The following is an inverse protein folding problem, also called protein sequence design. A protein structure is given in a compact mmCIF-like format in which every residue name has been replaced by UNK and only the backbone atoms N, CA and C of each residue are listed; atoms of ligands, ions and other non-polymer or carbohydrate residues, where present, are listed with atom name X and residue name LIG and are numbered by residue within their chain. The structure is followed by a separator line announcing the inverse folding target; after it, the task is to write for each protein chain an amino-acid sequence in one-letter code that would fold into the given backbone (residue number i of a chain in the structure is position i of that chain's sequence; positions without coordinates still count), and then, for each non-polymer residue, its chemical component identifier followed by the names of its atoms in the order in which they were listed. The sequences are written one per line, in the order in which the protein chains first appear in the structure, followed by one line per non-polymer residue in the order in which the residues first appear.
data_IF_521344272998
#
_entry.id   IF_521344272998
#
_cell.length_a   1.000
_cell.length_b   1.000
_cell.length_c   1.000
_cell.angle_alpha   90.00
_cell.angle_beta   90.00
_cell.angle_gamma   90.00
#
_symmetry.space_group_name_H-M   'P 1'
#
loop_
_entity.id
_entity.type
_entity.pdbx_description
1 polymer ?
#
# COMPACT_ATOMS: atom_id res chain seq x y z
N UNK A 1 19.12 -7.75 23.55
CA UNK A 1 19.36 -6.57 22.38
C UNK A 1 17.78 -6.25 21.88
N UNK A 2 17.33 -5.16 22.04
CA UNK A 2 15.92 -4.83 20.81
C UNK A 2 16.48 -5.08 19.19
N UNK A 3 15.46 -6.01 18.95
CA UNK A 3 15.41 -6.61 17.89
C UNK A 3 15.01 -5.20 16.58
N UNK A 4 15.75 -5.13 15.43
CA UNK A 4 15.12 -3.66 14.68
C UNK A 4 14.38 -4.53 13.57
N UNK A 5 15.34 -5.53 12.80
CA UNK A 5 14.88 -6.29 11.62
C UNK A 5 15.09 -7.28 11.91
N UNK A 6 13.96 -7.93 11.52
CA UNK A 6 14.04 -9.88 11.06
C UNK A 6 13.97 -9.76 9.56
N UNK A 7 15.14 -10.45 8.52
CA UNK A 7 15.04 -10.84 7.18
C UNK A 7 15.46 -12.34 7.10
N UNK A 8 14.66 -12.85 6.34
CA UNK A 8 14.64 -14.32 6.32
C UNK A 8 15.18 -15.06 7.41
N UNK A 9 16.09 -15.20 7.39
CA UNK A 9 17.67 -16.09 9.05
C UNK A 9 18.09 -14.92 9.54
N UNK A 10 17.78 -13.85 9.04
CA UNK A 10 18.87 -13.10 9.60
C UNK A 10 18.36 -11.81 10.62
N UNK A 11 18.67 -11.68 11.84
CA UNK A 11 17.99 -10.71 12.83
C UNK A 11 19.20 -9.75 12.89
N UNK A 12 18.84 -8.70 13.02
CA UNK A 12 19.52 -7.26 13.23
C UNK A 12 19.03 -6.70 14.57
N UNK A 13 20.04 -6.30 15.33
CA UNK A 13 19.72 -5.45 16.58
C UNK A 13 19.66 -3.85 16.42
N UNK A 14 19.14 -3.10 17.41
CA UNK A 14 19.19 -1.99 17.25
C UNK A 14 20.71 -1.19 17.36
N UNK A 15 21.35 -2.28 18.14
CA UNK A 15 23.05 -2.12 17.81
C UNK A 15 23.80 -2.05 16.86
N UNK A 16 23.33 -3.37 16.10
CA UNK A 16 24.06 -3.64 14.83
C UNK A 16 23.93 -2.49 14.02
N UNK A 17 22.20 -1.82 13.71
CA UNK A 17 22.28 -0.41 12.70
C UNK A 17 23.25 1.12 13.40
N UNK A 18 22.94 0.78 14.95
CA UNK A 18 23.70 2.12 15.43
C UNK A 18 25.08 2.04 15.43
N UNK A 19 25.83 1.26 14.98
CA UNK A 19 27.28 0.60 14.24
C UNK A 19 27.16 0.73 13.39
N UNK A 20 26.54 0.43 12.43
CA UNK A 20 26.31 0.62 10.94
C UNK A 20 26.29 1.87 10.19
N UNK A 21 25.43 2.66 11.61
CA UNK A 21 25.29 4.74 11.44
C UNK A 21 26.65 5.19 11.76
N UNK A 22 27.07 4.82 12.78
CA UNK A 22 28.22 5.47 13.41
C UNK A 22 29.66 5.92 12.43
N UNK A 23 29.41 4.30 11.72
CA UNK A 23 30.90 4.55 10.63
C UNK A 23 30.29 4.77 9.21
N UNK A 24 29.56 5.48 8.99
CA UNK A 24 29.00 5.85 7.84
C UNK A 24 29.91 6.96 7.16
N UNK A 25 30.46 6.59 6.28
CA UNK A 25 30.76 7.66 4.91
C UNK A 25 30.52 7.96 4.35
N UNK A 26 29.93 6.81 3.68
CA UNK A 26 29.22 7.35 2.45
C UNK A 26 27.46 6.67 2.29
N UNK A 27 26.66 6.64 1.06
CA UNK A 27 25.55 6.42 1.08
C UNK A 27 25.58 6.40 -0.54
N UNK A 28 24.35 5.70 -1.02
CA UNK A 28 23.70 5.47 -2.44
C UNK A 28 22.68 6.43 -3.01
N UNK A 29 22.51 7.42 -3.20
CA UNK A 29 21.61 8.15 -3.90
C UNK A 29 20.33 7.44 -4.51
N UNK A 30 20.59 6.50 -5.43
CA UNK A 30 19.43 5.71 -6.36
C UNK A 30 20.33 4.27 -6.21
N UNK A 31 19.32 3.73 -4.97
CA UNK A 31 19.71 2.37 -4.66
C UNK A 31 18.74 1.86 -5.16
N UNK A 32 18.60 0.58 -5.56
CA UNK A 32 18.39 -0.80 -5.90
C UNK A 32 18.59 -1.80 -5.77
N UNK A 33 18.22 -2.75 -4.37
CA UNK A 33 18.41 -3.81 -3.68
C UNK A 33 17.30 -4.64 -3.43
N UNK A 34 17.50 -5.63 -3.01
CA UNK A 34 16.60 -6.47 -2.52
C UNK A 34 16.92 -6.76 -0.89
N UNK A 35 18.20 -6.55 -0.38
CA UNK A 35 18.53 -6.09 1.03
C UNK A 35 17.78 -5.49 1.80
N UNK A 36 16.58 -5.88 2.48
CA UNK A 36 15.53 -4.59 3.45
C UNK A 36 16.75 -4.17 4.37
N UNK A 37 17.35 -4.79 5.15
CA UNK A 37 18.62 -4.38 5.98
C UNK A 37 19.43 -3.00 5.26
N UNK A 38 20.25 -3.33 4.16
CA UNK A 38 20.93 -2.74 3.20
C UNK A 38 20.22 -1.19 2.40
N UNK A 39 18.67 -1.75 2.45
CA UNK A 39 18.17 -0.34 2.14
C UNK A 39 17.93 0.55 3.06
N UNK A 40 17.38 -0.03 4.29
CA UNK A 40 17.20 0.82 5.50
C UNK A 40 18.34 1.67 6.18
N UNK A 41 19.51 0.66 6.34
CA UNK A 41 20.54 1.88 6.78
C UNK A 41 20.73 2.62 5.58
N UNK A 42 21.24 2.49 4.87
CA UNK A 42 21.25 3.50 3.51
C UNK A 42 20.07 4.84 3.71
N UNK A 43 19.06 4.32 4.03
CA UNK A 43 17.86 5.64 4.12
C UNK A 43 17.98 6.19 4.71
N UNK A 44 18.40 5.70 6.51
CA UNK A 44 18.94 6.42 7.35
C UNK A 44 19.62 7.32 7.29
N UNK A 45 20.37 6.58 6.59
CA UNK A 45 21.90 7.40 6.42
C UNK A 45 22.12 9.04 5.57
N UNK A 46 21.27 8.78 4.41
CA UNK A 46 20.79 9.73 3.93
C UNK A 46 20.13 10.52 4.37
N UNK A 47 19.18 10.66 5.01
CA UNK A 47 18.07 11.38 5.84
C UNK A 47 19.20 11.94 6.78
N UNK A 48 19.64 11.44 7.55
CA UNK A 48 20.88 11.87 8.71
C UNK A 48 21.60 13.02 8.39
N UNK A 49 22.14 12.73 7.24
CA UNK A 49 23.10 13.51 6.47
C UNK A 49 22.37 14.80 5.48
N UNK A 50 20.97 14.83 5.79
CA UNK A 50 20.19 15.62 5.00
C UNK A 50 20.51 15.59 3.06
N UNK A 51 20.60 14.16 2.68
CA UNK A 51 20.95 13.99 1.56
C UNK A 51 19.67 13.67 0.76
N UNK A 52 19.72 13.92 -0.15
CA UNK A 52 18.57 13.57 -1.75
C UNK A 52 18.38 12.14 -1.96
N UNK A 53 17.50 11.26 -2.18
CA UNK A 53 17.32 9.80 -1.85
C UNK A 53 16.24 9.32 -3.14
N UNK A 54 16.63 8.72 -4.08
CA UNK A 54 15.91 8.12 -5.11
C UNK A 54 15.88 6.46 -4.96
N UNK A 55 14.59 6.50 -4.55
CA UNK A 55 13.89 4.92 -4.28
C UNK A 55 13.45 3.96 -5.50
N UNK A 56 14.50 2.91 -6.03
CA UNK A 56 14.80 2.24 -7.02
C UNK A 56 14.01 0.88 -6.58
N UNK A 57 12.74 0.41 -7.01
CA UNK A 57 12.05 -0.81 -6.76
C UNK A 57 13.28 -1.78 -7.43
N UNK A 58 13.20 -2.67 -6.62
CA UNK A 58 14.46 -4.23 -7.30
C UNK A 58 13.98 -4.90 -8.46
N UNK A 59 12.57 -4.99 -8.43
CA UNK A 59 12.18 -5.37 -9.69
C UNK A 59 11.73 -4.49 -11.51
N UNK A 60 12.36 -2.70 -11.06
CA UNK A 60 12.09 -2.14 -12.01
C UNK A 60 13.17 -1.74 -12.56
N UNK A 61 13.40 -2.32 -14.54
CA UNK A 61 14.20 -1.44 -15.08
C UNK A 61 14.14 0.13 -15.23
N UNK A 62 16.00 0.32 -14.88
CA UNK A 62 16.26 1.87 -14.70
C UNK A 62 15.67 3.06 -16.05
N UNK A 63 15.92 1.81 -16.79
CA UNK A 63 15.98 2.38 -18.80
C UNK A 63 14.20 2.47 -18.58
N UNK A 64 13.47 2.27 -17.70
CA UNK A 64 12.06 2.66 -18.14
C UNK A 64 11.85 3.87 -17.18
N UNK A 65 12.95 4.37 -16.50
CA UNK A 65 12.28 5.71 -15.85
C UNK A 65 13.19 7.07 -16.64
N UNK A 66 12.13 7.69 -16.68
CA UNK A 66 12.86 9.31 -17.92
C UNK A 66 13.77 9.76 -16.47
N UNK A 67 14.82 10.41 -16.52
CA UNK A 67 16.06 11.22 -16.08
C UNK A 67 16.78 9.83 -15.13
N UNK A 68 16.79 8.99 -14.97
CA UNK A 68 17.56 7.95 -14.15
C UNK A 68 18.76 7.34 -15.43
N UNK A 69 20.26 7.55 -14.99
CA UNK A 69 21.19 7.11 -15.60
C UNK A 69 21.09 5.69 -14.82
N UNK A 70 21.42 4.81 -15.77
CA UNK A 70 21.70 3.64 -15.30
C UNK A 70 23.70 3.45 -14.63
N UNK A 71 24.40 3.77 -14.94
CA UNK A 71 25.77 4.06 -14.34
C UNK A 71 25.36 4.51 -13.10
N UNK A 72 24.69 5.31 -13.12
CA UNK A 72 24.72 6.23 -11.52
C UNK A 72 24.00 5.26 -10.42
N UNK A 73 23.17 3.94 -10.37
CA UNK A 73 22.47 3.34 -9.84
C UNK A 73 23.57 2.49 -9.11
N UNK A 74 23.18 2.58 -7.83
CA UNK A 74 24.33 1.69 -6.44
C UNK A 74 25.71 2.13 -6.48
N UNK A 75 26.09 3.82 -7.22
CA UNK A 75 27.07 4.14 -7.32
C UNK A 75 26.88 5.07 -5.62
N UNK A 76 27.97 5.30 -5.12
CA UNK A 76 27.97 5.70 -3.56
C UNK A 76 28.75 6.92 -4.00
N UNK A 77 27.56 7.77 -2.92
CA UNK A 77 28.81 9.21 -2.47
C UNK A 77 28.91 9.64 -1.10
N UNK A 78 29.92 10.06 -0.79
CA UNK A 78 30.90 10.50 0.01
C UNK A 78 29.65 11.70 1.08
N UNK A 79 29.81 11.09 2.18
CA UNK A 79 28.91 12.03 3.42
C UNK A 79 29.94 12.20 4.67
N UNK A 80 29.81 13.45 5.06
CA UNK A 80 30.13 13.86 6.85
C UNK A 80 29.68 12.81 7.36
N UNK A 81 30.74 11.95 8.19
CA UNK A 81 30.47 11.10 9.05
C UNK A 81 30.05 12.11 10.54
N UNK A 82 29.04 11.79 10.58
CA UNK A 82 27.87 11.82 12.02
C UNK A 82 28.49 10.69 13.34
N UNK A 83 28.55 11.28 14.40
CA UNK A 83 28.54 10.60 15.58
C UNK A 83 27.22 10.88 16.40
N UNK A 84 26.60 9.72 16.95
CA UNK A 84 25.47 9.82 17.35
C UNK A 84 25.84 9.16 18.61
N UNK A 85 25.22 9.39 19.53
CA UNK A 85 25.72 9.53 21.11
C UNK A 85 24.17 8.01 21.92
N UNK A 86 23.14 8.26 20.79
CA UNK A 86 22.20 7.07 21.17
C UNK A 86 21.24 7.36 20.08
N UNK A 87 20.20 5.83 19.78
CA UNK A 87 19.53 5.81 18.70
C UNK A 87 18.42 6.95 18.52
N UNK A 88 18.33 7.75 20.02
CA UNK A 88 17.27 8.41 20.13
C UNK A 88 17.64 10.11 19.29
N UNK A 89 19.03 9.89 19.61
CA UNK A 89 20.00 11.32 18.85
C UNK A 89 19.53 10.45 16.96
N UNK A 90 19.54 9.36 17.18
CA UNK A 90 19.68 8.97 15.17
C UNK A 90 18.20 9.58 14.76
N UNK A 91 17.52 9.04 15.66
CA UNK A 91 15.75 9.40 15.52
C UNK A 91 15.40 10.65 15.65
N UNK A 92 16.21 11.56 16.49
CA UNK A 92 15.65 12.85 16.28
C UNK A 92 16.56 13.91 14.83
N UNK A 93 17.85 12.96 14.72
CA UNK A 93 18.05 13.62 13.59
C UNK A 93 17.63 13.31 12.10
N UNK A 94 16.72 12.14 12.20
CA UNK A 94 16.15 11.63 10.99
C UNK A 94 14.81 12.77 11.00
N UNK A 95 14.09 12.97 11.96
CA UNK A 95 12.80 14.15 12.48
C UNK A 95 13.09 15.61 11.85
N UNK A 96 14.19 15.72 11.52
CA UNK A 96 14.89 17.26 11.64
C UNK A 96 15.53 17.31 9.94
N UNK A 97 15.29 16.20 9.25
CA UNK A 97 15.71 16.08 8.13
C UNK A 97 15.26 17.00 7.42
N UNK A 98 15.96 17.75 6.16
CA UNK A 98 15.06 18.25 4.96
C UNK A 98 15.34 17.71 3.97
N UNK A 99 15.51 16.09 3.89
CA UNK A 99 15.93 15.60 2.62
C UNK A 99 14.59 14.91 1.98
N UNK A 100 14.85 14.62 0.61
CA UNK A 100 14.05 14.54 -0.46
C UNK A 100 14.38 13.22 -0.74
N UNK A 101 13.04 12.81 -0.83
CA UNK A 101 12.64 11.15 -1.34
C UNK A 101 12.14 10.97 -2.26
N UNK A 102 12.85 10.91 -3.23
CA UNK A 102 11.89 10.10 -4.31
C UNK A 102 11.67 8.90 -4.51
N UNK A 103 10.24 8.49 -4.72
CA UNK A 103 9.22 7.42 -4.99
C UNK A 103 9.00 7.41 -6.37
N UNK A 104 8.51 6.29 -7.06
CA UNK A 104 7.85 5.95 -7.94
C UNK A 104 6.64 4.81 -8.12
N UNK A 105 5.58 5.83 -8.71
CA UNK A 105 4.41 5.02 -8.67
C UNK A 105 4.35 3.92 -10.11
N UNK A 106 3.14 2.87 -10.47
CA UNK A 106 2.57 2.37 -11.50
C UNK A 106 1.88 3.28 -12.06
N UNK A 107 2.55 3.91 -13.06
CA UNK A 107 1.41 5.15 -13.43
C UNK A 107 0.45 4.04 -14.46
N UNK A 108 -0.90 4.84 -14.82
CA UNK A 108 -2.07 4.45 -15.44
C UNK A 108 -1.57 4.07 -16.91
N UNK A 109 -0.79 4.74 -17.31
CA UNK A 109 -0.09 5.20 -19.13
C UNK A 109 1.47 4.00 -19.02
N UNK A 110 1.72 3.15 -18.09
CA UNK A 110 2.53 2.49 -18.40
C UNK A 110 4.12 2.78 -17.82
N UNK A 111 4.46 4.30 -17.87
CA UNK A 111 5.56 4.04 -17.23
C UNK A 111 5.35 5.15 -15.88
N UNK A 112 6.20 4.92 -14.92
CA UNK A 112 6.56 5.00 -13.34
C UNK A 112 6.51 6.40 -13.44
N UNK A 113 5.64 7.02 -12.61
CA UNK A 113 5.54 8.26 -12.40
C UNK A 113 6.34 9.22 -10.98
N UNK A 114 6.98 9.54 -10.77
CA UNK A 114 8.29 10.44 -10.04
C UNK A 114 7.21 11.21 -9.02
N UNK A 115 7.01 10.91 -7.39
CA UNK A 115 6.86 11.99 -6.85
C UNK A 115 8.12 12.05 -5.76
N UNK A 116 7.92 13.37 -5.19
CA UNK A 116 9.24 13.74 -4.30
C UNK A 116 8.48 13.90 -3.22
N UNK A 117 8.82 13.44 -1.68
CA UNK A 117 8.30 13.70 -0.64
C UNK A 117 9.39 14.07 0.39
N UNK A 118 9.42 14.89 1.48
CA UNK A 118 10.25 15.51 2.71
C UNK A 118 9.48 14.15 3.65
N UNK A 119 10.59 14.40 4.92
CA UNK A 119 10.51 13.39 5.52
C UNK A 119 9.07 14.18 6.68
N UNK A 120 8.64 15.18 6.70
CA UNK A 120 7.70 15.42 6.96
C UNK A 120 6.38 15.14 6.64
N UNK A 121 5.66 14.78 5.05
CA UNK A 121 4.98 14.46 4.40
C UNK A 121 5.18 13.08 4.60
N UNK A 122 5.88 12.11 4.79
CA UNK A 122 6.29 10.60 5.04
C UNK A 122 5.69 10.44 6.29
N UNK A 123 6.18 10.96 7.35
CA UNK A 123 6.05 11.09 8.67
C UNK A 123 4.72 11.62 9.59
N UNK A 124 4.32 11.98 8.27
CA UNK A 124 2.49 13.17 9.11
C UNK A 124 1.89 11.90 10.07
N UNK A 125 1.52 11.13 9.69
CA UNK A 125 0.73 9.82 10.28
C UNK A 125 1.41 9.08 11.76
N UNK A 126 2.92 9.53 11.85
CA UNK A 126 3.47 8.38 12.63
C UNK A 126 3.01 9.64 13.92
N UNK A 127 2.81 8.17 15.07
CA UNK A 127 2.49 8.20 16.17
C UNK A 127 3.40 8.31 17.22
N UNK A 128 3.92 8.74 18.21
CA UNK A 128 5.33 8.82 19.12
C UNK A 128 4.51 8.40 20.66
N UNK A 129 4.81 8.26 21.76
CA UNK A 129 5.06 8.02 22.99
C UNK A 129 4.99 6.25 23.15
N UNK A 130 4.90 6.48 25.00
CA UNK A 130 5.33 5.18 25.05
C UNK A 130 4.51 3.73 25.30
N UNK A 131 3.13 4.06 24.62
CA UNK A 131 2.07 3.23 24.12
C UNK A 131 2.41 2.59 23.17
N UNK A 132 3.16 3.42 22.22
CA UNK A 132 3.94 2.82 20.51
C UNK A 132 4.82 2.03 20.51
N UNK A 133 5.90 1.81 21.90
CA UNK A 133 7.05 1.04 21.96
C UNK A 133 6.19 -0.32 22.13
N UNK A 134 7.46 -1.01 22.37
CA UNK A 134 7.57 -2.59 22.48
C UNK A 134 6.93 -3.37 21.04
N UNK A 135 6.49 -3.09 19.88
CA UNK A 135 5.40 -3.36 19.24
C UNK A 135 6.30 -4.90 18.33
N UNK A 136 5.47 -5.34 17.56
CA UNK A 136 6.36 -6.36 16.41
C UNK A 136 5.79 -6.11 15.14
N UNK A 137 6.10 -5.55 14.46
CA UNK A 137 5.33 -5.40 12.94
C UNK A 137 5.54 -6.32 11.91
N UNK A 138 4.71 -6.33 11.10
CA UNK A 138 4.79 -7.76 9.78
C UNK A 138 4.67 -5.98 8.85
N UNK A 139 6.13 -6.41 8.10
CA UNK A 139 6.48 -5.70 7.20
C UNK A 139 5.89 -5.89 5.97
N UNK A 140 4.66 -5.99 5.55
CA UNK A 140 4.01 -6.01 4.29
C UNK A 140 4.31 -5.61 3.00
N UNK A 141 4.76 -4.38 2.98
CA UNK A 141 5.04 -4.08 1.67
C UNK A 141 6.30 -3.52 1.29
N UNK A 142 6.10 -3.31 0.03
CA UNK A 142 7.40 -3.04 -0.55
C UNK A 142 8.39 -1.75 -0.08
N UNK A 143 9.48 -1.99 0.56
CA UNK A 143 10.35 -0.85 1.10
C UNK A 143 10.16 0.38 0.18
N UNK A 144 10.29 0.75 -0.89
CA UNK A 144 10.05 1.38 -2.05
C UNK A 144 9.05 1.92 -2.57
N UNK A 145 7.94 1.99 -1.46
CA UNK A 145 6.71 2.45 -1.60
C UNK A 145 6.30 3.45 -0.52
N UNK A 146 5.47 4.25 -0.84
CA UNK A 146 4.93 5.05 0.22
C UNK A 146 4.26 4.93 2.08
N UNK A 147 3.65 3.47 1.22
CA UNK A 147 3.17 2.14 2.72
C UNK A 147 4.10 2.10 3.12
N UNK A 148 5.49 1.28 2.70
CA UNK A 148 6.25 1.09 3.04
C UNK A 148 7.20 1.82 4.20
N UNK A 149 7.30 3.05 3.52
CA UNK A 149 8.40 3.90 4.00
C UNK A 149 7.19 4.20 5.98
N UNK A 150 5.77 4.84 5.15
CA UNK A 150 5.24 4.77 7.00
C UNK A 150 5.16 3.90 7.72
N UNK A 151 5.23 2.33 7.31
CA UNK A 151 5.09 1.62 8.16
C UNK A 151 6.93 1.09 8.93
N UNK A 152 7.38 1.43 8.24
CA UNK A 152 9.23 1.82 8.19
C UNK A 152 9.11 3.27 9.58
N UNK A 153 9.01 4.10 9.68
CA UNK A 153 9.15 5.38 10.20
C UNK A 153 8.35 4.68 11.57
N UNK A 154 7.03 4.62 11.20
CA UNK A 154 5.87 4.23 12.81
C UNK A 154 6.72 3.69 13.39
N UNK A 155 7.73 2.18 12.76
CA UNK A 155 7.89 1.37 13.75
C UNK A 155 9.83 1.98 14.11
N UNK A 156 10.24 2.52 13.12
CA UNK A 156 11.61 3.14 13.53
C UNK A 156 11.82 3.95 14.62
N UNK A 157 10.61 5.15 14.17
CA UNK A 157 10.94 6.18 15.21
C UNK A 157 10.29 6.02 16.92
N UNK A 158 9.61 4.77 17.28
CA UNK A 158 9.22 4.45 18.55
C UNK A 158 10.12 3.16 18.96
N UNK A 159 11.52 2.76 18.20
CA UNK A 159 12.03 1.80 18.42
C UNK A 159 11.65 -0.27 18.53
N UNK A 160 10.65 -0.32 17.44
CA UNK A 160 10.01 -1.38 17.47
C UNK A 160 10.83 -2.42 16.43
N UNK A 161 10.09 -3.58 16.22
CA UNK A 161 11.03 -4.63 15.62
C UNK A 161 10.18 -4.78 14.59
N UNK A 162 10.91 -4.77 13.08
CA UNK A 162 9.74 -4.74 11.82
C UNK A 162 10.11 -6.66 11.95
N UNK A 163 9.51 -7.30 11.41
CA UNK A 163 9.19 -8.81 10.85
C UNK A 163 9.34 -8.39 8.99
N UNK A 164 10.20 -9.02 8.31
CA UNK A 164 10.11 -8.47 7.31
C UNK A 164 8.80 -9.92 6.23
N UNK A 165 7.33 -10.08 6.21
CA UNK A 165 6.84 -10.97 5.34
C UNK A 165 6.75 -10.49 3.89
N UNK A 166 7.21 -9.35 3.60
CA UNK A 166 6.97 -8.95 1.94
C UNK A 166 7.15 -9.84 1.13
N UNK A 167 6.45 -10.17 -0.09
CA UNK A 167 6.63 -11.49 -0.59
C UNK A 167 6.70 -13.05 -0.34
N UNK A 168 6.89 -12.64 0.71
CA UNK A 168 6.18 -14.72 1.47
C UNK A 168 5.38 -14.99 1.55
N UNK A 169 5.70 -16.38 1.12
CA UNK A 169 4.43 -17.71 0.88
C UNK A 169 3.82 -17.32 2.29
N UNK A 170 2.19 -17.66 2.25
CA UNK A 170 1.47 -17.64 2.98
C UNK A 170 1.72 -18.75 4.51
N UNK A 171 2.15 -19.74 4.19
CA UNK A 171 2.65 -20.43 5.19
C UNK A 171 3.61 -19.99 6.39
N UNK A 172 4.78 -19.37 5.65
CA UNK A 172 5.93 -18.64 6.29
C UNK A 172 5.48 -17.16 6.73
N UNK A 173 4.24 -16.61 6.74
CA UNK A 173 3.77 -15.52 7.53
C UNK A 173 2.93 -15.58 8.47
N UNK A 174 2.42 -16.87 8.65
CA UNK A 174 1.54 -17.52 9.30
C UNK A 174 2.86 -18.05 10.64
N UNK A 175 4.30 -18.77 10.25
CA UNK A 175 4.95 -19.34 10.97
C UNK A 175 5.98 -18.06 11.71
N UNK A 176 6.23 -16.63 11.00
CA UNK A 176 6.54 -15.79 11.66
C UNK A 176 5.39 -14.84 12.17
N UNK A 177 4.34 -14.87 12.48
CA UNK A 177 4.07 -14.52 13.15
C UNK A 177 3.35 -15.07 14.41
N UNK A 178 3.22 -16.57 14.46
CA UNK A 178 3.96 -17.30 16.02
C UNK A 178 4.97 -17.30 16.29
N UNK A 179 5.90 -17.30 15.66
CA UNK A 179 7.54 -17.12 16.00
C UNK A 179 7.26 -15.76 16.57
N UNK A 180 7.35 -14.50 16.39
CA UNK A 180 7.76 -13.65 16.62
C UNK A 180 6.61 -12.66 17.73
N UNK A 181 6.00 -13.13 17.73
CA UNK A 181 4.51 -12.86 18.78
C UNK A 181 4.23 -11.76 18.04
N UNK A 182 4.17 -11.44 16.47
CA UNK A 182 3.79 -10.37 15.76
C UNK A 182 2.40 -9.44 16.57
N UNK A 183 2.14 -8.40 16.35
CA UNK A 183 1.52 -7.73 17.47
C UNK A 183 0.44 -6.32 16.30
N UNK A 184 1.53 -6.33 15.08
CA UNK A 184 0.93 -5.25 14.25
C UNK A 184 0.73 -5.74 13.22
N UNK A 185 -0.23 -5.48 12.14
CA UNK A 185 0.00 -5.71 10.63
C UNK A 185 -0.62 -4.88 10.03
N UNK A 186 0.28 -4.34 9.00
CA UNK A 186 -0.25 -3.18 7.92
C UNK A 186 -0.27 -3.78 6.50
N UNK A 187 -1.30 -3.56 5.54
CA UNK A 187 -0.91 -4.58 4.40
C UNK A 187 -1.91 -3.96 3.18
N UNK A 188 -1.96 -4.39 2.74
CA UNK A 188 -2.89 -4.44 1.16
C UNK A 188 -4.02 -5.07 1.69
N UNK A 189 -5.61 -4.66 1.53
CA UNK A 189 -6.57 -5.98 1.04
C UNK A 189 -6.49 -7.04 0.67
N UNK A 190 -5.76 -7.41 -0.48
CA UNK A 190 -5.37 -8.13 -1.29
C UNK A 190 -4.18 -9.18 -0.45
N UNK A 191 -3.38 -8.46 0.33
CA UNK A 191 -2.43 -9.61 1.04
C UNK A 191 -3.37 -10.40 2.30
N UNK A 192 -4.41 -9.91 2.46
CA UNK A 192 -5.15 -10.32 3.84
C UNK A 192 -6.17 -11.44 3.12
N UNK A 193 -6.03 -11.16 1.87
CA UNK A 193 -7.48 -12.62 0.91
C UNK A 193 -6.09 -13.35 0.82
N UNK A 194 -4.88 -13.48 0.55
CA UNK A 194 -3.95 -14.68 0.64
C UNK A 194 -3.50 -15.00 1.50
N UNK A 195 -3.82 -14.74 2.72
CA UNK A 195 -3.50 -15.59 3.75
C UNK A 195 -4.87 -16.66 4.44
N UNK A 196 -5.90 -16.61 3.21
CA UNK A 196 -7.32 -17.70 3.19
C UNK A 196 -6.93 -18.66 2.80
N UNK A 197 -6.83 -19.97 2.44
CA UNK A 197 -7.69 -20.20 4.09
C UNK A 197 -6.79 -20.28 5.29
N UNK A 198 -6.98 -20.11 6.32
CA UNK A 198 -6.42 -20.04 8.08
C UNK A 198 -6.74 -21.67 8.27
N UNK A 199 -5.48 -21.82 9.24
CA UNK A 199 -5.55 -23.14 9.93
C UNK A 199 -5.55 -22.49 11.45
N UNK A 200 -5.60 -21.79 12.18
CA UNK A 200 -5.23 -21.09 13.43
C UNK A 200 -5.43 -19.74 13.74
N UNK A 201 -6.05 -19.30 14.74
CA UNK A 201 -6.03 -17.77 15.05
C UNK A 201 -4.66 -17.63 16.13
N UNK A 202 -4.37 -16.19 15.70
CA UNK A 202 -3.34 -15.48 15.75
C UNK A 202 -3.84 -14.58 17.22
N UNK A 203 -3.93 -14.28 18.10
CA UNK A 203 -4.45 -13.22 19.18
C UNK A 203 -3.02 -12.49 19.68
N UNK A 204 -1.73 -12.78 19.15
CA UNK A 204 -0.86 -11.84 19.08
C UNK A 204 -1.09 -10.49 18.43
N UNK A 205 -1.79 -10.46 17.29
CA UNK A 205 -2.15 -9.70 16.42
C UNK A 205 -3.52 -8.54 17.29
N UNK A 206 -2.84 -7.17 17.57
CA UNK A 206 -3.52 -6.80 18.61
C UNK A 206 -3.79 -5.68 17.16
N UNK A 207 -3.50 -5.26 16.02
CA UNK A 207 -4.16 -4.49 15.33
C UNK A 207 -3.72 -5.02 14.03
N UNK A 208 -5.09 -4.47 13.14
CA UNK A 208 -4.78 -4.69 11.44
C UNK A 208 -4.99 -3.54 10.85
N UNK A 209 -4.23 -2.88 10.35
CA UNK A 209 -4.59 -1.39 9.06
C UNK A 209 -4.26 -2.22 7.80
N UNK A 210 -5.49 -1.70 6.57
CA UNK A 210 -5.49 -1.93 5.45
C UNK A 210 -5.52 -0.39 4.81
N UNK A 211 -4.79 -0.87 3.58
CA UNK A 211 -4.90 0.57 2.97
C UNK A 211 -4.87 0.55 1.44
N UNK A 212 -4.46 1.29 0.52
CA UNK A 212 -4.46 1.36 -0.84
C UNK A 212 -4.90 0.74 -1.77
N UNK A 213 -6.17 -0.13 -1.25
CA UNK A 213 -7.18 -0.45 -2.12
C UNK A 213 -8.59 -0.80 -1.14
N UNK A 214 -9.60 -1.03 -2.45
CA UNK A 214 -10.86 -1.32 -1.41
C UNK A 214 -10.80 -2.53 -0.79
N UNK A 215 -11.73 -2.43 0.19
CA UNK A 215 -11.76 -3.38 1.47
C UNK A 215 -13.67 -3.46 1.49
N UNK A 216 -13.82 -4.89 1.79
CA UNK A 216 -15.66 -5.28 1.85
C UNK A 216 -15.28 -5.72 3.55
N UNK A 217 -16.76 -5.95 3.58
CA UNK A 217 -17.43 -6.07 5.17
C UNK A 217 -16.59 -7.80 5.32
N UNK A 218 -17.00 -8.95 4.74
CA UNK A 218 -16.25 -10.07 4.16
C UNK A 218 -14.94 -10.28 4.68
N UNK A 219 -13.99 -8.96 4.01
CA UNK A 219 -12.57 -9.34 4.18
C UNK A 219 -12.20 -9.42 5.83
N UNK A 220 -13.15 -8.34 6.62
CA UNK A 220 -12.85 -7.95 7.92
C UNK A 220 -13.37 -9.08 8.65
N UNK A 221 -14.65 -9.73 8.47
CA UNK A 221 -15.07 -10.87 9.04
C UNK A 221 -13.70 -12.34 9.21
N UNK A 222 -13.21 -12.16 7.90
CA UNK A 222 -12.42 -12.80 7.79
C UNK A 222 -10.97 -13.08 8.39
N UNK A 223 -10.54 -11.81 8.03
CA UNK A 223 -9.65 -11.16 9.40
C UNK A 223 -9.87 -11.28 10.46
N UNK A 224 -11.27 -11.11 10.93
CA UNK A 224 -11.30 -10.84 12.50
C UNK A 224 -11.25 -12.89 13.46
N UNK A 225 -11.31 -13.58 12.19
CA UNK A 225 -11.39 -15.31 12.09
C UNK A 225 -9.89 -15.45 12.31
N UNK A 226 -9.26 -14.67 11.52
CA UNK A 226 -7.50 -15.38 11.81
C UNK A 226 -6.68 -14.35 13.11
N UNK A 227 -7.06 -13.16 13.07
CA UNK A 227 -6.57 -12.14 14.06
C UNK A 227 -8.14 -11.72 15.25
N UNK A 228 -8.39 -12.35 16.26
CA UNK A 228 -9.38 -12.54 17.19
C UNK A 228 -9.32 -11.32 17.93
N UNK A 229 -8.16 -11.06 18.48
CA UNK A 229 -8.17 -9.74 19.23
C UNK A 229 -8.04 -8.36 18.41
N UNK A 230 -7.90 -8.60 16.84
CA UNK A 230 -7.37 -7.60 16.44
C UNK A 230 -8.37 -6.46 16.37
N UNK A 231 -7.98 -5.35 16.55
CA UNK A 231 -8.82 -3.95 16.03
C UNK A 231 -8.42 -3.64 14.97
N UNK A 232 -9.44 -3.58 13.41
CA UNK A 232 -9.20 -3.42 12.54
C UNK A 232 -9.45 -2.16 11.73
N UNK A 233 -8.94 -1.27 11.43
CA UNK A 233 -8.66 0.05 11.14
C UNK A 233 -8.16 0.16 9.32
N UNK A 234 -8.96 0.66 8.87
CA UNK A 234 -8.56 0.58 7.12
C UNK A 234 -9.02 2.13 6.51
N UNK A 235 -7.47 2.41 6.02
CA UNK A 235 -6.72 3.99 5.84
C UNK A 235 -7.23 4.75 4.23
N UNK A 236 -7.54 5.62 3.90
CA UNK A 236 -7.51 6.74 2.78
C UNK A 236 -6.28 6.45 2.70
N UNK A 237 -4.92 6.32 1.69
CA UNK A 237 -4.20 6.63 1.29
C UNK A 237 -3.29 6.65 -0.03
N UNK A 238 -2.37 7.10 -0.44
CA UNK A 238 -2.26 7.03 -1.97
C UNK A 238 -0.82 7.61 -1.91
N UNK A 239 -0.08 7.44 -3.10
CA UNK A 239 1.28 7.78 -3.01
C UNK A 239 1.36 9.04 -3.18
N UNK A 240 0.46 9.98 -3.76
CA UNK A 240 0.70 11.40 -3.64
C UNK A 240 0.88 12.01 -2.51
N UNK A 241 -0.14 11.59 -1.56
CA UNK A 241 -0.35 12.15 -0.63
C UNK A 241 0.26 11.56 0.73
N UNK A 242 0.14 10.30 0.84
CA UNK A 242 0.40 9.12 2.24
C UNK A 242 -1.26 8.75 2.71
N UNK A 243 -0.97 8.34 3.76
CA UNK A 243 -2.21 8.15 4.93
C UNK A 243 -2.94 9.61 5.36
N UNK A 244 -3.82 9.86 4.81
CA UNK A 244 -4.92 10.96 5.17
C UNK A 244 -6.11 10.75 6.35
N UNK A 245 -6.83 9.42 6.13
CA UNK A 245 -7.69 9.32 7.02
C UNK A 245 -8.55 7.90 7.01
N UNK A 246 -8.79 7.82 8.42
CA UNK A 246 -9.38 6.11 8.37
C UNK A 246 -10.63 6.39 8.17
N UNK A 247 -11.32 5.14 7.85
CA UNK A 247 -12.78 4.66 8.16
C UNK A 247 -13.04 4.62 9.69
N UNK A 248 -14.54 5.10 9.31
CA UNK A 248 -15.41 4.82 10.46
C UNK A 248 -16.66 3.74 10.05
N UNK A 249 -16.68 2.60 10.10
CA UNK A 249 -17.63 1.50 9.43
C UNK A 249 -16.94 1.40 7.99
N UNK A 250 -17.69 1.60 7.11
CA UNK A 250 -17.83 1.52 5.79
C UNK A 250 -17.48 2.62 5.34
N UNK A 251 -17.55 4.07 5.72
CA UNK A 251 -17.16 5.40 5.75
C UNK A 251 -15.90 5.74 6.07
N UNK A 252 -15.49 7.11 5.21
CA UNK A 252 -14.22 7.28 5.56
C UNK A 252 -14.73 9.14 6.02
N UNK A 253 -13.99 9.01 7.08
CA UNK A 253 -14.12 10.50 7.57
C UNK A 253 -12.94 11.63 7.86
N UNK A 254 -13.08 12.52 6.68
CA UNK A 254 -12.26 13.86 6.51
C UNK A 254 -12.35 14.56 8.32
N UNK A 255 -11.28 14.56 9.01
CA UNK A 255 -11.34 15.23 10.31
C UNK A 255 -11.45 16.52 9.72
N UNK A 256 -12.17 17.06 10.65
CA UNK A 256 -12.12 18.19 10.75
C UNK A 256 -11.00 19.35 10.86
N UNK A 257 -9.88 19.67 11.55
CA UNK A 257 -9.00 20.56 11.24
C UNK A 257 -8.23 20.01 9.85
N UNK A 258 -8.54 19.28 8.86
CA UNK A 258 -7.81 19.39 7.60
C UNK A 258 -8.62 19.57 6.40
N UNK A 259 -10.46 19.65 6.84
CA UNK A 259 -11.27 19.39 6.16
C UNK A 259 -11.19 20.40 5.22
N UNK A 260 -10.83 21.68 5.11
CA UNK A 260 -10.66 22.73 4.49
C UNK A 260 -9.59 22.44 2.98
N UNK A 261 -9.00 21.45 2.80
CA UNK A 261 -7.56 20.98 2.39
C UNK A 261 -8.69 20.10 1.45
N UNK A 262 -9.79 19.80 1.51
CA UNK A 262 -10.04 18.82 0.41
C UNK A 262 -11.79 19.73 0.28
N UNK A 263 -12.05 19.33 -1.58
CA UNK A 263 -12.88 19.69 -1.76
C UNK A 263 -13.73 18.51 -2.89
N UNK A 264 -14.73 18.58 -3.22
CA UNK A 264 -15.25 17.82 -4.01
C UNK A 264 -16.26 18.15 -5.32
N UNK A 265 -15.59 18.13 -6.97
CA UNK A 265 -15.69 18.39 -8.04
C UNK A 265 -16.54 17.27 -8.67
N UNK A 266 -17.29 17.38 -9.14
CA UNK A 266 -18.41 16.28 -10.53
C UNK A 266 -18.18 14.93 -9.51
N UNK A 267 -18.50 15.00 -8.52
CA UNK A 267 -17.87 13.47 -7.40
C UNK A 267 -16.70 13.15 -7.27
N UNK A 268 -16.10 13.91 -7.90
CA UNK A 268 -14.37 13.59 -7.52
C UNK A 268 -13.77 14.54 -6.17
N UNK A 269 -13.08 13.80 -5.32
CA UNK A 269 -12.71 14.14 -4.10
C UNK A 269 -11.10 14.84 -4.76
N UNK A 270 -10.60 15.78 -4.48
CA UNK A 270 -9.77 16.78 -4.68
C UNK A 270 -9.22 17.43 -3.81
N UNK A 271 -7.85 17.21 -3.38
CA UNK A 271 -6.59 17.12 -2.42
C UNK A 271 -6.39 18.56 -2.75
N UNK A 272 -5.87 19.18 -1.70
CA UNK A 272 -5.24 20.35 -1.73
C UNK A 272 -3.30 19.67 -1.95
N UNK A 273 -3.11 20.73 -2.60
CA UNK A 273 -1.10 20.72 -2.51
C UNK A 273 -0.02 20.72 -1.13
N UNK A 274 -0.66 21.28 -0.37
CA UNK A 274 0.12 21.50 1.26
C UNK A 274 -0.38 19.73 1.77
N UNK A 275 -1.21 19.07 1.11
CA UNK A 275 -0.99 17.07 1.17
C UNK A 275 0.00 16.13 0.82
N UNK A 276 0.27 16.87 -0.45
CA UNK A 276 0.81 16.25 -1.53
C UNK A 276 2.43 16.14 -1.29
N UNK A 277 3.05 15.50 -1.60
CA UNK A 277 4.17 15.44 -2.30
C UNK A 277 4.25 16.06 -4.03
N UNK A 278 5.45 16.17 -4.47
CA UNK A 278 5.62 17.48 -5.26
C UNK A 278 6.22 16.13 -7.02
N UNK A 279 5.43 16.58 -7.63
CA UNK A 279 5.32 15.95 -9.32
C UNK A 279 4.99 16.52 -10.27
N UNK A 280 5.42 17.06 -11.36
CA UNK A 280 5.19 17.53 -12.92
C UNK A 280 3.63 16.84 -13.31
N UNK A 281 3.79 15.47 -13.16
CA UNK A 281 2.43 14.72 -13.22
C UNK A 281 1.31 15.29 -12.74
N UNK A 282 1.11 15.65 -11.91
CA UNK A 282 -0.07 16.27 -11.09
C UNK A 282 -0.98 17.55 -11.98
N UNK A 283 -2.00 17.04 -12.12
CA UNK A 283 -3.45 17.40 -12.47
C UNK A 283 -3.72 18.85 -11.54
N UNK A 284 -3.69 20.19 -11.46
CA UNK A 284 -4.38 21.05 -10.31
C UNK A 284 -5.83 21.73 -11.15
N UNK A 285 -6.38 21.77 -10.08
CA UNK A 285 -7.59 23.02 -10.33
C UNK A 285 -6.64 23.85 -9.05
N UNK A 286 -6.77 25.42 -9.46
CA UNK A 286 -6.14 26.14 -8.41
C UNK A 286 -5.11 25.83 -7.56
N UNK A 287 -5.38 25.56 -6.36
CA UNK A 287 -4.61 25.05 -5.39
C UNK A 287 -4.75 23.16 -5.16
N UNK A 288 -5.89 22.82 -5.63
CA UNK A 288 -6.44 21.17 -5.46
C UNK A 288 -6.06 20.38 -6.59
N UNK A 289 -5.58 19.32 -5.93
CA UNK A 289 -5.09 18.52 -7.04
C UNK A 289 -6.48 16.91 -7.52
N UNK A 290 -6.34 16.45 -8.94
CA UNK A 290 -7.18 15.96 -8.82
C UNK A 290 -6.97 14.36 -8.44
N UNK A 291 -7.39 13.84 -7.58
CA UNK A 291 -6.93 12.34 -7.14
C UNK A 291 -7.81 11.55 -8.09
N UNK A 292 -8.52 11.62 -8.76
CA UNK A 292 -9.11 10.84 -9.29
C UNK A 292 -10.50 10.01 -9.01
N UNK A 293 -10.18 9.98 -7.64
CA UNK A 293 -11.05 9.46 -6.91
C UNK A 293 -12.36 9.58 -6.70
N UNK A 294 -13.96 8.64 -7.11
CA UNK A 294 -14.63 9.27 -6.99
C UNK A 294 -15.61 9.21 -6.05
N UNK A 295 -16.26 9.74 -5.26
CA UNK A 295 -17.17 9.53 -3.86
C UNK A 295 -18.17 10.24 -3.82
N UNK A 296 -19.47 9.33 -2.58
CA UNK A 296 -20.52 9.53 -2.44
C UNK A 296 -20.62 10.76 -0.70
N UNK A 297 -21.12 11.53 -0.73
CA UNK A 297 -21.58 11.64 0.79
C UNK A 297 -22.42 11.32 1.27
N UNK A 298 -21.90 10.63 2.64
CA UNK A 298 -22.88 10.33 3.79
C UNK A 298 -23.35 11.54 4.60
N UNK A 299 -22.44 12.27 5.01
CA UNK A 299 -22.97 13.59 5.88
C UNK A 299 -21.67 14.39 5.33
N UNK A 300 -22.12 15.49 4.76
CA UNK A 300 -21.34 16.50 4.05
C UNK A 300 -20.45 17.44 5.30
N UNK A 301 -21.67 17.78 6.41
CA UNK A 301 -21.16 18.59 7.34
C UNK A 301 -19.96 18.02 8.25
N UNK A 302 -20.33 16.56 8.47
CA UNK A 302 -19.01 15.87 9.43
C UNK A 302 -18.49 15.21 8.76
N UNK A 303 -18.06 15.10 7.38
CA UNK A 303 -17.02 15.19 6.18
C UNK A 303 -16.64 13.48 5.72
N UNK A 304 -18.42 13.08 6.62
CA UNK A 304 -18.45 11.70 5.89
C UNK A 304 -18.69 11.01 4.82
N UNK A 305 -17.71 10.00 3.73
CA UNK A 305 -18.24 9.78 2.48
C UNK A 305 -17.72 8.54 2.77
N UNK A 306 -18.73 7.87 1.09
CA UNK A 306 -18.06 6.81 0.67
C UNK A 306 -17.40 7.01 -0.81
N UNK A 307 -16.26 5.75 -0.77
CA UNK A 307 -15.72 5.86 -1.94
C UNK A 307 -16.47 4.76 -2.68
N UNK A 308 -16.43 5.33 -4.15
CA UNK A 308 -17.83 5.15 -5.17
C UNK A 308 -16.46 4.24 -6.00
N UNK A 309 -15.47 4.90 -6.91
CA UNK A 309 -14.55 3.93 -7.92
C UNK A 309 -13.39 5.16 -7.85
N UNK A 310 -12.54 4.56 -8.90
CA UNK A 310 -11.70 5.60 -9.90
C UNK A 310 -12.14 5.99 -11.02
N UNK A 311 -11.98 7.41 -11.31
CA UNK A 311 -12.49 7.84 -12.83
C UNK A 311 -11.85 6.62 -13.83
N UNK A 312 -10.98 6.60 -13.62
CA UNK A 312 -9.73 6.01 -15.00
C UNK A 312 -10.04 4.59 -14.52
N UNK A 313 -10.46 3.88 -13.90
CA UNK A 313 -11.33 2.75 -14.11
C UNK A 313 -12.31 2.00 -14.36
N UNK A 314 -13.24 3.08 -14.77
CA UNK A 314 -14.38 2.64 -15.25
C UNK A 314 -14.97 2.34 -16.85
N UNK A 315 -15.01 1.45 -17.14
CA UNK A 315 -15.25 0.49 -18.15
C UNK A 315 -16.97 0.62 -18.70
N UNK A 316 -16.16 1.75 -19.62
CA UNK A 316 -17.72 2.05 -20.73
C UNK A 316 -17.73 0.88 -21.61
N UNK A 317 -19.08 0.25 -21.32
CA UNK A 317 -19.63 -0.60 -22.20
C UNK A 317 -20.67 -0.16 -23.37
N UNK A 318 -20.96 -0.09 -24.16
CA UNK A 318 -22.26 0.26 -24.96
C UNK A 318 -22.60 1.61 -24.25
N UNK A 319 -21.85 3.00 -24.10
CA UNK A 319 -22.32 4.22 -23.48
C UNK A 319 -22.28 3.72 -22.15
N UNK A 320 -22.48 2.92 -21.28
CA UNK A 320 -22.85 2.91 -19.52
C UNK A 320 -21.36 3.03 -19.40
N UNK A 321 -20.93 3.38 -18.36
CA UNK A 321 -19.78 3.57 -17.29
C UNK A 321 -20.06 2.28 -16.25
N UNK A 322 -19.44 1.13 -16.33
CA UNK A 322 -19.19 0.37 -15.29
C UNK A 322 -18.11 0.10 -14.46
N UNK A 323 -18.47 0.34 -13.34
CA UNK A 323 -17.55 0.17 -12.15
C UNK A 323 -17.14 -1.54 -12.16
N UNK A 324 -16.01 -1.96 -12.10
CA UNK A 324 -15.11 -3.28 -12.49
C UNK A 324 -15.30 -3.68 -10.90
N UNK A 325 -14.97 -2.84 -9.83
CA UNK A 325 -15.07 -3.18 -8.12
C UNK A 325 -16.91 -3.01 -8.05
N UNK A 326 -17.33 -2.92 -8.07
CA UNK A 326 -18.96 -3.46 -8.32
C UNK A 326 -19.24 -4.80 -9.07
N UNK A 327 -18.93 -5.02 -9.76
CA UNK A 327 -18.61 -6.52 -10.62
C UNK A 327 -17.97 -7.64 -9.39
N UNK A 328 -16.71 -7.42 -9.25
CA UNK A 328 -16.03 -8.11 -8.54
C UNK A 328 -16.32 -8.26 -6.56
N UNK A 329 -17.33 -7.45 -6.30
CA UNK A 329 -17.37 -7.70 -5.35
C UNK A 329 -19.02 -8.52 -5.38
N UNK A 330 -19.49 -8.85 -6.34
CA UNK A 330 -20.66 -9.73 -6.22
C UNK A 330 -20.17 -10.96 -6.48
N UNK A 331 -19.27 -11.01 -7.54
CA UNK A 331 -18.83 -12.54 -7.41
C UNK A 331 -17.66 -12.49 -6.59
N UNK A 332 -17.02 -12.16 -5.54
CA UNK A 332 -16.34 -12.07 -4.38
C UNK A 332 -17.41 -12.88 -3.49
N UNK A 333 -18.46 -12.50 -3.21
CA UNK A 333 -20.08 -12.82 -2.37
C UNK A 333 -20.27 -14.19 -2.52
N UNK A 334 -19.81 -14.75 -3.72
CA UNK A 334 -20.36 -15.80 -4.56
C UNK A 334 -19.51 -16.63 -3.64
N UNK A 335 -20.05 -18.27 -3.08
CA UNK A 335 -19.71 -19.35 -2.35
C UNK A 335 -18.57 -20.31 -2.97
N UNK A 336 -17.21 -20.33 -2.77
CA UNK A 336 -16.37 -21.07 -3.50
C UNK A 336 -15.65 -20.35 -4.66
N UNK A 337 -15.58 -18.87 -4.37
CA UNK A 337 -14.83 -17.61 -5.25
C UNK A 337 -13.73 -17.52 -4.34
N UNK A 338 -12.12 -17.54 -4.56
CA UNK A 338 -11.07 -17.11 -3.66
C UNK A 338 -11.00 -15.85 -4.44
N UNK A 339 -10.43 -15.40 -5.24
CA UNK A 339 -10.76 -14.03 -5.82
C UNK A 339 -11.24 -13.93 -7.24
N UNK A 340 -11.35 -12.23 -7.71
CA UNK A 340 -11.49 -11.85 -8.76
C UNK A 340 -10.81 -10.92 -9.45
N UNK A 341 -10.86 -10.79 -10.75
CA UNK A 341 -10.02 -9.73 -11.37
C UNK A 341 -11.30 -8.96 -12.75
N UNK A 342 -11.67 -7.88 -12.88
CA UNK A 342 -12.81 -7.78 -13.81
C UNK A 342 -12.02 -6.29 -14.65
N UNK A 343 -12.37 -6.96 -15.81
CA UNK A 343 -11.82 -5.72 -16.89
C UNK A 343 -12.30 -5.79 -18.00
N UNK A 344 -11.86 -4.43 -18.63
CA UNK A 344 -12.55 -3.98 -19.74
C UNK A 344 -11.88 -4.63 -21.30
N UNK A 345 -12.45 -4.96 -22.32
CA UNK A 345 -11.76 -5.47 -23.62
C UNK A 345 -12.25 -4.67 -24.57
N UNK A 346 -11.42 -4.50 -25.60
CA UNK A 346 -11.98 -3.50 -26.48
C UNK A 346 -12.75 -4.61 -27.74
N UNK A 347 -13.66 -3.62 -28.03
CA UNK A 347 -14.89 -4.10 -28.91
C UNK A 347 -15.28 -3.77 -29.55
N UNK A 348 -15.53 -3.79 -30.84
CA UNK A 348 -15.48 -2.89 -32.38
C UNK A 348 -16.60 -2.40 -32.17
N UNK A 349 -17.89 -2.62 -31.30
CA UNK A 349 -19.37 -2.75 -31.65
C UNK A 349 -19.84 -1.57 -30.39
N UNK A 350 -19.42 -2.04 -29.07
CA UNK A 350 -19.63 -1.97 -27.25
C UNK A 350 -18.56 -0.76 -26.90
N UNK A 351 -17.16 -0.53 -27.60
CA UNK A 351 -16.55 0.35 -26.99
C UNK A 351 -15.62 -1.02 -26.02
N UNK A 352 -16.30 -1.16 -24.82
CA UNK A 352 -15.32 -2.50 -24.55
C UNK A 352 -16.85 -3.42 -23.90
N UNK A 353 -15.93 -4.52 -23.61
CA UNK A 353 -16.70 -5.49 -23.51
C UNK A 353 -15.88 -5.97 -21.71
N UNK A 354 -17.18 -6.38 -20.71
CA UNK A 354 -16.38 -6.96 -19.09
C UNK A 354 -16.07 -7.98 -19.44
N UNK A 355 -15.05 -8.59 -19.01
CA UNK A 355 -14.38 -9.92 -19.25
C UNK A 355 -13.70 -9.96 -17.08
N UNK A 356 -14.20 -11.13 -16.59
CA UNK A 356 -13.39 -11.21 -15.58
C UNK A 356 -12.87 -12.73 -15.70
N UNK A 357 -11.45 -12.56 -14.83
CA UNK A 357 -10.64 -13.87 -14.36
C UNK A 357 -11.19 -14.38 -13.26
N UNK A 358 -11.25 -15.14 -12.51
CA UNK A 358 -11.93 -16.03 -11.16
C UNK A 358 -11.13 -17.01 -11.01
N UNK A 359 -10.40 -17.12 -9.68
CA UNK A 359 -9.88 -18.15 -9.15
C UNK A 359 -10.74 -18.81 -7.80
N UNK A 360 -11.37 -19.88 -7.94
CA UNK A 360 -11.64 -20.67 -7.62
C UNK A 360 -10.68 -21.14 -6.23
N UNK A 361 -11.87 -21.05 -4.74
CA UNK A 361 -11.17 -22.56 -4.07
C UNK A 361 -11.10 -23.54 -4.47
N UNK A 362 -9.78 -24.24 -3.94
CA UNK A 362 -9.47 -25.88 -4.10
C UNK A 362 -10.58 -27.00 -4.12
N UNK A 363 -11.60 -26.35 -3.59
CA UNK A 363 -12.96 -27.79 -3.12
C UNK A 363 -14.13 -27.08 -3.81
N UNK A 364 -14.17 -25.89 -4.98
CA UNK A 364 -15.10 -25.40 -5.49
C UNK A 364 -15.12 -26.22 -6.83
N UNK A 365 -16.90 -26.72 -7.30
CA UNK A 365 -16.96 -26.72 -8.63
C UNK A 365 -17.99 -26.18 -9.25
N UNK A 366 -18.26 -24.19 -9.12
CA UNK A 366 -18.48 -23.78 -9.60
C UNK A 366 -18.03 -23.77 -11.33
N UNK A 367 -19.14 -23.22 -11.56
CA UNK A 367 -19.08 -23.41 -13.25
C UNK A 367 -19.41 -22.41 -14.04
N UNK A 368 -19.42 -21.89 -15.44
CA UNK A 368 -19.53 -19.86 -16.01
C UNK A 368 -20.38 -20.49 -15.53
N UNK A 369 -21.78 -20.99 -15.88
CA UNK A 369 -23.09 -21.07 -16.05
C UNK A 369 -23.72 -20.35 -14.23
N UNK A 370 -23.15 -21.23 -13.12
CA UNK A 370 -23.26 -20.72 -11.93
C UNK A 370 -22.84 -19.40 -11.47
N UNK A 371 -21.54 -19.03 -11.80
CA UNK A 371 -21.74 -17.67 -11.52
C UNK A 371 -21.95 -16.59 -12.32
N UNK A 372 -22.74 -16.70 -13.71
CA UNK A 372 -23.32 -15.80 -14.53
C UNK A 372 -24.96 -15.58 -13.68
N UNK A 373 -25.01 -17.26 -13.19
CA UNK A 373 -26.87 -17.21 -12.72
C UNK A 373 -26.95 -16.49 -11.83
N UNK A 374 -25.82 -16.22 -10.90
CA UNK A 374 -25.50 -15.56 -9.49
C UNK A 374 -25.29 -13.99 -9.57
N UNK A 375 -24.76 -13.66 -10.72
CA UNK A 375 -24.32 -12.47 -11.70
C UNK A 375 -26.09 -11.72 -11.99
N UNK A 376 -26.61 -12.16 -12.94
CA UNK A 376 -28.18 -12.16 -13.03
C UNK A 376 -29.09 -11.88 -12.11
N UNK A 377 -28.97 -12.47 -11.12
CA UNK A 377 -29.56 -12.08 -10.18
C UNK A 377 -29.47 -10.51 -8.92
N UNK A 378 -28.67 -10.04 -9.58
CA UNK A 378 -28.10 -8.61 -8.42
C UNK A 378 -27.42 -7.72 -9.49
N UNK A 379 -27.61 -8.15 -10.66
CA UNK A 379 -26.35 -7.07 -11.54
C UNK A 379 -27.15 -7.01 -12.91
N UNK A 380 -27.63 -5.48 -13.31
CA UNK A 380 -27.81 -5.44 -14.02
C UNK A 380 -27.13 -5.76 -15.79
N UNK A 381 -27.64 -6.36 -16.91
CA UNK A 381 -27.13 -7.05 -18.22
C UNK A 381 -25.67 -6.57 -18.73
N UNK A 382 -25.64 -5.35 -18.51
CA UNK A 382 -24.31 -4.63 -19.68
C UNK A 382 -23.29 -4.42 -18.27
N UNK A 383 -23.69 -5.43 -16.78
CA UNK A 383 -22.23 -5.48 -15.96
C UNK A 383 -22.17 -6.78 -16.28
N UNK A 384 -22.82 -7.43 -16.70
CA UNK A 384 -22.34 -9.09 -16.61
C UNK A 384 -21.09 -9.55 -17.15
N UNK A 385 -20.30 -9.87 -17.03
CA UNK A 385 -18.97 -10.18 -17.95
C UNK A 385 -19.49 -11.56 -18.80
N UNK A 386 -19.23 -11.03 -20.34
CA UNK A 386 -19.28 -11.91 -21.57
C UNK A 386 -18.54 -12.60 -21.50
N UNK A 387 -17.28 -12.55 -20.72
CA UNK A 387 -16.27 -13.81 -20.75
C UNK A 387 -15.60 -13.94 -19.34
N UNK A 388 -16.05 -15.17 -18.98
CA UNK A 388 -15.37 -15.60 -17.48
C UNK A 388 -14.25 -16.45 -17.79
N UNK A 389 -13.69 -16.43 -17.12
CA UNK A 389 -12.15 -17.07 -17.27
C UNK A 389 -11.73 -17.79 -16.07
N UNK A 390 -11.66 -18.81 -15.52
CA UNK A 390 -10.92 -19.75 -14.45
C UNK A 390 -9.55 -19.45 -14.37
N UNK A 391 -8.53 -19.24 -13.59
CA UNK A 391 -7.52 -18.90 -13.03
C UNK A 391 -6.72 -19.62 -12.01
N UNK A 392 -5.59 -20.56 -12.31
CA UNK A 392 -4.71 -21.13 -10.94
C UNK A 392 -4.36 -19.99 -9.94
N UNK A 393 -4.01 -19.17 -10.44
CA UNK A 393 -3.02 -17.54 -9.44
C UNK A 393 -3.20 -16.53 -10.45
N UNK A 394 -2.90 -15.43 -9.64
CA UNK A 394 -3.08 -14.00 -10.27
C UNK A 394 -1.86 -13.58 -10.34
N UNK A 395 -1.12 -12.71 -11.30
CA UNK A 395 -0.16 -12.33 -10.68
C UNK A 395 -0.59 -11.00 -10.12
N UNK A 396 0.52 -10.48 -8.99
CA UNK A 396 0.51 -9.11 -8.41
C UNK A 396 1.44 -8.21 -8.78
N UNK A 397 1.06 -7.07 -8.61
CA UNK A 397 1.39 -5.75 -9.11
C UNK A 397 3.12 -5.55 -8.21
N UNK A 398 4.17 -5.07 -8.21
CA UNK A 398 5.17 -4.48 -7.58
C UNK A 398 4.77 -3.52 -6.23
N UNK A 399 3.03 -3.16 -6.29
CA UNK A 399 2.52 -2.66 -4.80
C UNK A 399 1.61 -4.13 -4.08
N UNK A 400 2.07 -5.07 -4.51
CA UNK A 400 1.31 -6.39 -3.81
C UNK A 400 -0.33 -6.25 -4.23
N UNK A 401 -1.00 -5.45 -5.13
CA UNK A 401 -1.98 -5.65 -5.49
C UNK A 401 -2.46 -6.66 -6.72
N UNK A 402 -3.40 -6.92 -7.21
CA UNK A 402 -3.28 -7.69 -8.44
C UNK A 402 -3.33 -6.69 -9.77
N UNK A 403 -2.64 -7.72 -10.52
CA UNK A 403 -2.39 -6.96 -11.89
C UNK A 403 -2.96 -6.79 -12.82
N UNK A 404 -3.50 -5.49 -13.36
CA UNK A 404 -4.64 -5.64 -14.42
C UNK A 404 -3.98 -5.23 -15.99
N UNK A 405 -4.96 -6.68 -16.68
CA UNK A 405 -3.66 -6.98 -17.46
C UNK A 405 -4.31 -5.59 -18.89
#
# INVERSE_FOLDING_TARGET
MAVFLVDNDKTYTYEDLFCSLNHAIEYCPLLKTRDVYVYFVNLIRALTANRPLVLLDSDLNPSEIDGVDENEVNQTKVIEQKSFASMDDVVASLQQSSSEITIFTSGTTGQPKKVVHTVDTLTRSVRLGDKYKGQVWAYAYNPTHMAGLQVFFQAFENQNTLINVFNKQRADVYELIGKYQITHVSATPTFYRLLLPFEHAYESVIRVTLGGEKSEQHLYDSIMKIFPTAKINNVYASTEAGSLFAAKGDCFQIPEKIRNKFTVVDDELLIHKSLLGRSDSFKFEGNYYHSGDLIEWVDKEQGLFRFKSRKNELINVGGYKVNPGEVENVLRAIDGVKQVLVYGRANSVLGSVLCADIQLEDSSELTNVDIKKALTSQLQDFKIPRRIKFVEQFELTRTGKLKRS
#
